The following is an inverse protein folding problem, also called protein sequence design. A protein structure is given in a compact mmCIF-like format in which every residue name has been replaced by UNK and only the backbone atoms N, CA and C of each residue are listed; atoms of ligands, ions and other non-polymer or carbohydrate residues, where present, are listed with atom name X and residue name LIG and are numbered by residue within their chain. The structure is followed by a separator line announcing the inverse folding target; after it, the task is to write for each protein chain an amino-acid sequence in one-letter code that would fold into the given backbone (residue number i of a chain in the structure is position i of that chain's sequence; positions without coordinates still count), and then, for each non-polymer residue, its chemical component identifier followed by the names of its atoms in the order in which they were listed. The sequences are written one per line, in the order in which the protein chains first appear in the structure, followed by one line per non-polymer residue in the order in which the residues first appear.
data_IF_168831699965
#
_entry.id   IF_168831699965
#
_cell.length_a   1.000
_cell.length_b   1.000
_cell.length_c   1.000
_cell.angle_alpha   90.00
_cell.angle_beta   90.00
_cell.angle_gamma   90.00
#
_symmetry.space_group_name_H-M   'P 1'
#
loop_
_entity.id
_entity.type
_entity.pdbx_description
1 polymer ?
#
# COMPACT_ATOMS: atom_id res chain seq x y z
N UNK A 1 -16.39 -63.10 -8.73
CA UNK A 1 -15.13 -63.01 -9.34
C UNK A 1 -14.39 -62.13 -9.27
N UNK A 2 -13.36 -62.45 -8.57
CA UNK A 2 -12.27 -62.92 -8.33
C UNK A 2 -11.11 -62.01 -9.48
N UNK A 3 -10.41 -61.56 -8.93
CA UNK A 3 -8.77 -61.74 -7.94
C UNK A 3 -7.89 -60.93 -7.87
N UNK A 4 -7.53 -59.66 -6.70
CA UNK A 4 -6.35 -60.01 -6.19
C UNK A 4 -5.04 -60.60 -6.91
N UNK A 5 -4.62 -59.88 -6.17
CA UNK A 5 -2.54 -60.10 -6.04
C UNK A 5 -1.68 -58.35 -5.92
N UNK A 6 -1.98 -58.45 -4.71
CA UNK A 6 -0.68 -58.13 -3.91
C UNK A 6 0.92 -58.98 -4.80
N UNK A 7 2.04 -58.20 -3.79
CA UNK A 7 3.28 -58.42 -3.46
C UNK A 7 4.02 -57.32 -3.46
N UNK A 8 4.84 -57.05 -2.67
CA UNK A 8 5.83 -57.57 -1.32
C UNK A 8 7.42 -56.61 -2.13
N UNK A 9 7.02 -55.77 -0.81
CA UNK A 9 8.89 -55.95 0.16
C UNK A 9 10.22 -55.78 -0.47
N UNK A 10 11.12 -55.33 -0.25
CA UNK A 10 12.50 -55.31 0.42
C UNK A 10 13.09 -53.88 0.53
N UNK A 11 13.14 -53.36 1.76
CA UNK A 11 14.37 -53.64 3.25
C UNK A 11 15.78 -53.75 2.55
N UNK A 12 16.40 -52.54 2.78
CA UNK A 12 17.75 -53.17 3.66
C UNK A 12 18.30 -51.36 3.53
N UNK A 13 18.94 -51.54 4.93
CA UNK A 13 19.88 -50.55 5.42
C UNK A 13 20.76 -51.44 6.34
N UNK A 14 22.35 -50.93 6.90
CA UNK A 14 23.17 -49.94 6.72
C UNK A 14 24.47 -50.38 6.36
N UNK A 15 25.15 -49.13 6.11
CA UNK A 15 27.10 -49.03 6.61
C UNK A 15 27.32 -47.33 6.94
N UNK A 16 27.98 -47.95 8.08
CA UNK A 16 28.65 -47.21 8.87
C UNK A 16 30.45 -47.38 8.87
N UNK A 17 31.18 -46.55 8.68
CA UNK A 17 32.40 -45.95 9.44
C UNK A 17 32.78 -44.82 9.43
N UNK A 18 33.08 -43.91 10.18
CA UNK A 18 34.51 -43.79 11.02
C UNK A 18 35.33 -43.14 10.85
N UNK A 19 35.43 -41.82 11.57
CA UNK A 19 37.35 -41.83 11.69
C UNK A 19 37.80 -40.50 10.80
N UNK A 20 38.26 -39.51 11.53
CA UNK A 20 39.37 -39.03 12.60
C UNK A 20 39.59 -37.70 12.99
N UNK A 21 39.85 -37.27 14.19
CA UNK A 21 40.09 -36.37 14.46
C UNK A 21 41.70 -35.65 14.53
N UNK A 22 41.95 -34.23 14.02
CA UNK A 22 43.21 -33.94 14.73
C UNK A 22 42.84 -32.19 15.11
N UNK A 23 43.07 -31.99 16.04
CA UNK A 23 43.43 -30.25 16.64
C UNK A 23 44.82 -30.25 17.28
N UNK A 24 45.31 -29.05 17.90
CA UNK A 24 45.28 -27.69 17.17
C UNK A 24 47.40 -27.47 17.39
N UNK A 25 47.40 -26.49 17.27
CA UNK A 25 48.68 -26.10 17.53
C UNK A 25 48.19 -24.02 17.41
N UNK A 26 48.54 -23.47 19.01
CA UNK A 26 49.06 -22.17 19.40
C UNK A 26 50.00 -21.81 18.77
N UNK A 27 50.27 -19.95 18.67
CA UNK A 27 51.50 -19.07 18.68
C UNK A 27 50.60 -17.71 18.68
N UNK A 28 50.56 -16.93 19.32
CA UNK A 28 51.16 -15.80 20.56
C UNK A 28 52.42 -15.11 19.49
N UNK A 29 51.99 -13.77 19.23
CA UNK A 29 53.24 -12.89 19.70
C UNK A 29 52.52 -11.65 19.25
N UNK A 30 52.48 -10.83 19.70
CA UNK A 30 53.20 -9.25 19.96
C UNK A 30 53.75 -8.63 18.40
N UNK A 31 53.46 -7.28 18.35
CA UNK A 31 53.92 -6.06 18.72
C UNK A 31 53.39 -4.61 18.05
N UNK A 32 53.13 -4.24 18.97
CA UNK A 32 53.08 -2.15 18.71
C UNK A 32 54.44 -1.79 18.50
N UNK A 33 54.18 -0.89 18.17
CA UNK A 33 54.55 0.27 18.38
C UNK A 33 53.97 2.10 17.90
N UNK A 34 54.11 2.67 18.71
CA UNK A 34 53.57 4.21 18.80
C UNK A 34 54.52 4.58 17.73
N UNK A 35 54.02 5.85 17.11
CA UNK A 35 54.19 7.33 16.76
C UNK A 35 53.70 8.20 16.44
N UNK A 36 53.65 9.31 16.98
CA UNK A 36 52.58 10.47 17.09
C UNK A 36 53.08 11.60 16.37
N UNK A 37 51.52 12.48 15.97
CA UNK A 37 51.59 13.79 15.38
C UNK A 37 52.14 14.03 14.58
N UNK A 38 51.76 14.78 13.48
CA UNK A 38 50.69 16.44 13.35
C UNK A 38 50.07 16.78 12.35
N UNK A 39 49.26 17.90 12.84
CA UNK A 39 48.11 18.13 12.17
C UNK A 39 48.32 19.11 11.19
N UNK A 40 47.02 19.13 10.34
CA UNK A 40 46.50 20.32 9.91
C UNK A 40 45.07 20.59 9.39
N UNK A 41 44.52 21.09 10.15
CA UNK A 41 42.65 21.34 9.69
C UNK A 41 42.40 21.57 8.49
N UNK A 42 41.12 21.31 8.29
CA UNK A 42 40.24 21.25 7.11
C UNK A 42 39.00 21.44 7.18
N UNK A 43 38.57 22.12 7.92
CA UNK A 43 37.05 22.35 7.90
C UNK A 43 36.00 22.15 6.61
N UNK A 44 35.05 21.05 6.77
CA UNK A 44 33.94 20.98 5.49
C UNK A 44 32.97 20.73 6.45
N UNK A 45 32.05 21.84 7.04
CA UNK A 45 31.02 20.89 8.03
C UNK A 45 29.74 20.54 6.39
N UNK A 46 29.38 18.70 7.13
CA UNK A 46 27.67 18.34 6.57
C UNK A 46 26.79 19.03 7.90
N UNK A 47 25.62 20.00 7.15
CA UNK A 47 24.95 20.41 7.73
C UNK A 47 24.23 19.19 7.61
N UNK A 48 23.61 18.46 8.70
CA UNK A 48 22.28 17.68 8.77
C UNK A 48 21.41 18.08 9.14
N UNK A 49 20.68 18.11 7.92
CA UNK A 49 19.05 18.38 7.78
C UNK A 49 18.18 17.29 8.55
N UNK A 50 18.52 17.15 10.20
CA UNK A 50 17.57 17.19 10.83
C UNK A 50 16.66 18.09 11.04
N UNK A 51 15.68 17.78 9.90
CA UNK A 51 14.08 18.14 10.16
C UNK A 51 13.72 17.83 11.00
N UNK A 52 13.23 18.87 12.03
CA UNK A 52 12.04 18.41 13.01
C UNK A 52 10.78 18.16 12.58
N UNK A 53 10.07 17.24 12.47
CA UNK A 53 9.05 16.62 12.30
C UNK A 53 7.81 17.34 13.79
N UNK A 54 7.92 18.36 13.25
CA UNK A 54 6.22 19.19 14.74
C UNK A 54 5.55 17.84 14.77
N UNK A 55 4.97 17.81 15.98
CA UNK A 55 4.01 16.70 16.02
C UNK A 55 2.88 17.45 15.61
N UNK A 56 2.24 16.97 14.52
CA UNK A 56 0.86 17.25 14.29
C UNK A 56 -0.53 17.53 15.11
N UNK A 57 -0.92 18.32 15.71
CA UNK A 57 -2.20 18.02 16.54
C UNK A 57 -3.03 17.11 15.89
N UNK A 58 -3.38 16.29 17.03
CA UNK A 58 -3.92 14.94 16.68
C UNK A 58 -5.33 14.99 16.70
N UNK A 59 -5.90 16.66 16.13
CA UNK A 59 -7.42 17.23 15.88
C UNK A 59 -7.61 18.18 14.27
N UNK A 60 -6.41 18.66 13.88
CA UNK A 60 -6.80 19.33 12.34
C UNK A 60 -6.91 18.29 10.93
N UNK A 61 -7.92 18.52 10.87
CA UNK A 61 -8.13 18.04 9.58
C UNK A 61 -6.83 17.62 8.46
N UNK A 62 -7.02 16.47 8.02
CA UNK A 62 -5.53 16.20 7.06
C UNK A 62 -6.06 16.84 5.65
N UNK A 63 -5.21 18.09 5.48
CA UNK A 63 -5.47 18.61 3.73
C UNK A 63 -5.26 17.38 3.06
N UNK A 64 -5.43 16.95 2.33
CA UNK A 64 -5.31 16.22 0.89
C UNK A 64 -4.14 16.93 -0.01
N UNK A 65 -3.55 15.91 -1.04
CA UNK A 65 -2.04 16.55 -1.94
C UNK A 65 -2.46 16.88 -3.06
N UNK A 66 -2.07 17.43 -4.18
CA UNK A 66 -2.61 17.16 -5.30
C UNK A 66 -1.28 16.08 -5.75
N UNK A 67 -1.48 15.17 -6.56
CA UNK A 67 -0.99 14.36 -7.31
C UNK A 67 -1.18 14.40 -8.59
N UNK A 68 0.20 14.30 -9.63
CA UNK A 68 0.07 15.45 -10.78
C UNK A 68 1.67 14.03 -12.02
N UNK A 69 0.60 13.67 -12.43
CA UNK A 69 1.56 13.33 -13.93
C UNK A 69 1.98 14.06 -15.02
N UNK A 70 2.67 14.02 -15.74
CA UNK A 70 2.98 14.96 -16.88
C UNK A 70 3.80 14.08 -17.48
N UNK A 71 3.19 13.87 -19.52
CA UNK A 71 3.60 12.91 -20.29
C UNK A 71 4.42 11.47 -19.57
N UNK A 72 3.97 11.34 -18.98
CA UNK A 72 5.27 10.04 -17.98
C UNK A 72 5.05 8.92 -18.18
N UNK A 73 6.00 7.97 -18.72
CA UNK A 73 5.43 6.68 -19.01
C UNK A 73 6.58 6.11 -17.43
N UNK A 74 5.82 5.11 -17.51
CA UNK A 74 5.92 4.17 -16.05
C UNK A 74 6.24 2.99 -16.50
N UNK A 75 6.65 1.84 -15.59
CA UNK A 75 7.19 0.84 -15.79
C UNK A 75 8.23 0.23 -15.68
N UNK A 76 9.16 -0.93 -15.96
CA UNK A 76 10.42 -1.42 -15.86
C UNK A 76 11.26 -0.89 -17.30
N UNK A 77 12.77 -0.55 -16.91
CA UNK A 77 13.03 -0.05 -18.03
C UNK A 77 13.13 -1.19 -19.27
N UNK A 78 13.13 -2.39 -18.94
CA UNK A 78 12.69 -3.05 -20.26
C UNK A 78 11.33 -3.13 -21.30
N UNK A 79 10.87 -2.67 -19.57
CA UNK A 79 8.95 -2.66 -20.04
C UNK A 79 7.88 -1.66 -19.67
N UNK A 80 7.47 -1.02 -20.63
CA UNK A 80 6.60 0.11 -20.14
C UNK A 80 5.72 -0.53 -19.83
N UNK A 81 4.77 -0.26 -18.80
CA UNK A 81 3.10 -0.77 -17.95
C UNK A 81 2.55 0.50 -19.01
N UNK A 82 2.81 1.90 -18.87
CA UNK A 82 1.53 2.92 -19.13
C UNK A 82 2.93 4.07 -20.08
N UNK A 83 2.30 4.58 -21.11
CA UNK A 83 3.16 5.39 -21.65
C UNK A 83 2.40 6.50 -21.68
N UNK A 84 2.45 7.87 -21.92
CA UNK A 84 2.43 9.27 -22.11
C UNK A 84 1.57 9.51 -21.41
N UNK A 85 1.29 9.13 -19.76
CA UNK A 85 0.31 9.59 -18.73
C UNK A 85 0.70 11.43 -18.30
N UNK A 86 -0.93 11.36 -18.58
CA UNK A 86 -1.28 13.18 -18.07
C UNK A 86 -2.56 13.02 -17.06
N UNK A 87 -2.05 13.28 -15.81
CA UNK A 87 -3.35 12.92 -14.91
C UNK A 87 -2.76 14.07 -13.92
N UNK A 88 -4.11 14.96 -13.66
CA UNK A 88 -3.97 15.44 -12.90
C UNK A 88 -5.09 15.07 -11.46
N UNK A 89 -4.52 14.93 -9.93
CA UNK A 89 -5.44 14.50 -8.97
C UNK A 89 -5.37 15.18 -7.94
N UNK A 90 -6.63 16.21 -7.91
CA UNK A 90 -7.02 17.74 -6.73
C UNK A 90 -7.02 16.88 -5.63
N UNK A 91 -6.29 17.61 -4.87
CA UNK A 91 -6.10 17.41 -3.14
C UNK A 91 -7.67 17.47 -2.39
N UNK A 92 -7.70 16.02 -1.56
CA UNK A 92 -8.93 15.69 -1.19
C UNK A 92 -9.94 14.62 -2.38
N UNK A 93 -9.76 14.54 -3.42
CA UNK A 93 -10.52 13.82 -4.63
C UNK A 93 -10.30 12.24 -4.39
N UNK A 94 -11.46 11.66 -4.87
CA UNK A 94 -11.17 10.01 -4.60
C UNK A 94 -11.50 10.06 -6.32
N UNK A 95 -10.41 9.08 -6.93
CA UNK A 95 -9.96 8.92 -8.15
C UNK A 95 -9.86 7.74 -8.24
N UNK A 96 -11.24 6.88 -8.91
CA UNK A 96 -10.58 5.59 -8.88
C UNK A 96 -10.21 5.50 -10.54
N UNK A 97 -9.71 4.15 -10.63
CA UNK A 97 -8.98 3.40 -11.56
C UNK A 97 -9.38 2.61 -12.22
N UNK A 98 -9.68 1.80 -13.46
CA UNK A 98 -10.47 0.86 -13.73
C UNK A 98 -9.56 0.57 -15.52
N UNK A 99 -9.51 -1.04 -15.68
CA UNK A 99 -8.96 -1.18 -16.80
C UNK A 99 -8.74 -2.82 -16.58
N UNK A 100 -8.35 -3.60 -17.56
CA UNK A 100 -7.93 -4.91 -17.95
C UNK A 100 -6.99 -5.44 -16.63
N UNK A 101 -6.67 -6.60 -16.67
CA UNK A 101 -5.65 -6.92 -15.98
C UNK A 101 -4.50 -6.50 -16.87
N UNK A 102 -2.73 -6.41 -16.03
CA UNK A 102 -1.96 -6.02 -16.62
C UNK A 102 -1.86 -4.67 -17.31
N UNK A 103 -2.88 -3.80 -17.44
CA UNK A 103 -2.70 -2.46 -18.18
C UNK A 103 -1.82 -1.49 -17.32
N UNK A 104 -0.84 -1.95 -16.13
CA UNK A 104 -0.42 -1.02 -15.67
C UNK A 104 -1.13 -0.26 -14.58
N UNK A 105 -2.39 -0.55 -14.13
CA UNK A 105 -2.74 -0.59 -12.59
C UNK A 105 -1.93 -0.05 -11.06
N UNK A 106 -1.01 -1.42 -11.49
CA UNK A 106 -0.61 -0.98 -9.58
C UNK A 106 0.85 -0.51 -10.00
N UNK A 107 1.12 -0.56 -11.38
CA UNK A 107 2.69 0.15 -11.60
C UNK A 107 2.62 2.12 -11.55
N UNK A 108 1.13 2.74 -11.90
CA UNK A 108 0.76 3.52 -11.37
C UNK A 108 0.70 4.14 -10.28
N UNK A 109 0.36 3.26 -9.17
CA UNK A 109 0.16 3.08 -7.61
C UNK A 109 1.55 3.08 -7.01
N UNK A 110 2.23 2.25 -7.38
CA UNK A 110 3.74 2.57 -6.88
C UNK A 110 4.66 3.26 -7.70
N UNK A 111 4.33 3.91 -8.64
CA UNK A 111 5.07 5.04 -8.87
C UNK A 111 4.74 6.50 -7.95
N UNK A 112 3.39 6.63 -8.29
CA UNK A 112 2.60 7.79 -7.09
C UNK A 112 3.11 7.38 -5.69
N UNK A 113 3.01 6.18 -5.14
CA UNK A 113 4.01 5.57 -3.56
C UNK A 113 5.50 6.34 -3.84
N UNK A 114 6.04 5.94 -4.83
CA UNK A 114 7.46 6.17 -4.87
C UNK A 114 8.49 4.92 -4.84
N UNK A 115 7.50 4.03 -4.69
CA UNK A 115 8.59 2.56 -4.64
C UNK A 115 9.04 2.22 -6.35
N UNK A 116 8.48 3.06 -7.26
CA UNK A 116 8.71 2.83 -8.69
C UNK A 116 8.81 4.15 -9.08
N UNK A 117 10.22 4.63 -9.75
CA UNK A 117 10.59 5.84 -10.05
C UNK A 117 9.70 5.69 -11.90
N UNK A 118 9.59 6.99 -12.46
CA UNK A 118 9.24 7.07 -14.00
C UNK A 118 10.24 6.86 -14.72
N UNK A 119 9.57 6.37 -15.90
CA UNK A 119 10.65 6.26 -16.70
C UNK A 119 11.22 7.25 -17.60
N UNK A 120 10.05 8.55 -17.71
CA UNK A 120 10.35 9.52 -18.59
C UNK A 120 9.23 10.10 -18.09
N UNK A 121 9.39 11.59 -18.49
CA UNK A 121 8.27 12.59 -17.46
C UNK A 121 8.46 12.98 -16.08
N UNK A 122 7.32 13.56 -15.81
CA UNK A 122 7.46 14.07 -14.51
C UNK A 122 6.27 13.30 -13.17
N UNK A 123 6.96 13.06 -12.58
CA UNK A 123 5.86 12.33 -11.06
C UNK A 123 5.71 13.21 -10.34
N UNK A 124 4.68 14.15 -9.56
CA UNK A 124 5.01 15.29 -8.22
C UNK A 124 3.83 15.46 -7.84
N UNK A 125 4.37 15.29 -5.98
CA UNK A 125 3.35 15.82 -5.28
C UNK A 125 2.90 17.08 -4.56
N UNK A 126 2.35 17.79 -5.23
CA UNK A 126 2.44 19.42 -4.96
C UNK A 126 3.12 20.06 -5.25
N UNK A 127 3.09 19.97 -7.02
CA UNK A 127 4.80 20.01 -7.65
C UNK A 127 6.07 19.86 -7.66
N UNK A 128 6.61 18.71 -6.40
CA UNK A 128 7.64 18.39 -5.92
C UNK A 128 7.84 17.41 -6.63
N UNK A 129 8.73 16.42 -7.37
CA UNK A 129 8.91 15.20 -7.82
C UNK A 129 8.90 14.63 -7.01
N UNK A 130 8.28 13.38 -7.35
CA UNK A 130 8.20 11.65 -5.96
C UNK A 130 9.61 11.43 -6.58
N UNK A 131 10.66 11.33 -5.32
CA UNK A 131 11.52 10.87 -5.62
C UNK A 131 11.96 9.50 -4.77
N UNK A 132 10.63 9.26 -4.21
CA UNK A 132 10.86 7.79 -2.59
C UNK A 132 9.77 8.03 -2.12
N UNK A 133 9.12 6.70 -0.91
CA UNK A 133 8.48 6.48 -0.83
C UNK A 133 8.48 7.38 0.91
N UNK A 134 7.01 7.84 1.04
CA UNK A 134 6.89 9.31 1.75
C UNK A 134 6.01 8.71 2.92
N UNK A 135 6.17 9.18 4.29
CA UNK A 135 5.42 8.70 5.51
C UNK A 135 3.81 9.52 5.25
N UNK A 136 3.55 10.37 3.93
CA UNK A 136 2.42 11.22 3.91
C UNK A 136 1.64 10.94 2.67
N UNK A 137 2.50 9.39 1.86
CA UNK A 137 1.10 8.70 1.37
C UNK A 137 1.74 7.24 2.03
N UNK A 138 0.10 6.73 2.14
CA UNK A 138 -0.18 5.13 2.38
C UNK A 138 -0.64 4.61 1.32
N UNK A 139 0.23 3.25 1.32
CA UNK A 139 -0.49 1.98 0.38
C UNK A 139 -1.05 1.17 0.73
N UNK A 140 -2.14 0.44 0.18
CA UNK A 140 -2.97 -0.18 0.78
C UNK A 140 -2.98 -1.26 -0.30
N UNK A 141 -2.11 -2.81 0.07
CA UNK A 141 -2.14 -3.72 -0.85
C UNK A 141 -3.54 -4.24 -0.99
N UNK A 142 -3.68 -5.20 -1.92
CA UNK A 142 -4.74 -6.19 -2.42
C UNK A 142 -4.74 -7.15 -1.19
N UNK A 143 -3.53 -7.78 -1.18
CA UNK A 143 -3.14 -8.66 0.41
C UNK A 143 -3.33 -8.10 1.67
N UNK A 144 -3.31 -8.47 2.65
CA UNK A 144 -4.11 -7.14 3.78
C UNK A 144 -2.48 -7.22 4.29
N UNK A 145 -1.16 -7.57 3.81
CA UNK A 145 -0.20 -7.53 4.40
C UNK A 145 -0.06 -7.01 5.82
N UNK A 146 -0.76 -7.35 6.55
CA UNK A 146 -0.64 -6.92 8.27
C UNK A 146 0.19 -8.37 8.44
N UNK A 147 1.49 -7.63 9.82
CA UNK A 147 2.24 -8.67 10.58
C UNK A 147 1.79 -9.65 10.94
N UNK A 148 1.91 -11.02 10.70
CA UNK A 148 1.71 -11.80 11.48
C UNK A 148 1.29 -12.17 12.30
N UNK A 149 2.92 -11.85 13.40
CA UNK A 149 3.18 -12.35 14.58
C UNK A 149 3.15 -10.82 15.26
N UNK A 150 2.05 -9.37 15.42
CA UNK A 150 1.48 -8.51 15.90
C UNK A 150 0.29 -8.83 16.01
N UNK A 151 -0.31 -8.23 17.07
CA UNK A 151 -1.86 -8.06 17.62
C UNK A 151 -2.27 -6.78 16.50
N UNK A 152 -3.13 -6.78 16.23
CA UNK A 152 -4.42 -5.58 15.26
C UNK A 152 -3.68 -4.49 16.13
N UNK A 153 -3.96 -4.31 17.28
CA UNK A 153 -3.46 -2.50 17.93
C UNK A 153 -2.13 -2.37 17.24
N UNK A 154 -1.29 -3.64 17.35
CA UNK A 154 0.16 -2.94 16.84
C UNK A 154 0.75 -3.15 15.76
N UNK A 155 -0.46 -3.73 14.75
CA UNK A 155 -0.34 -3.50 13.19
C UNK A 155 -0.29 -1.87 12.87
N UNK A 156 -2.08 -1.85 13.55
CA UNK A 156 -2.54 -0.18 13.60
C UNK A 156 -1.42 0.99 14.32
N UNK A 157 -0.40 0.50 15.18
CA UNK A 157 0.49 1.55 15.69
C UNK A 157 1.67 1.34 15.34
N UNK A 158 1.88 0.58 14.17
CA UNK A 158 3.31 0.22 13.30
C UNK A 158 3.69 2.16 12.70
N UNK A 159 2.43 2.78 11.46
CA UNK A 159 3.60 4.09 11.21
C UNK A 159 3.05 4.80 12.24
N UNK A 160 2.56 4.85 13.18
CA UNK A 160 2.52 5.85 13.86
C UNK A 160 4.03 6.10 14.69
N UNK A 161 4.69 4.74 15.20
CA UNK A 161 5.60 4.66 16.13
C UNK A 161 7.17 4.83 15.02
N UNK A 162 6.79 4.74 13.19
CA UNK A 162 7.82 5.43 12.45
C UNK A 162 8.04 6.79 12.33
N UNK A 163 6.86 7.18 12.81
CA UNK A 163 6.74 8.53 12.93
C UNK A 163 7.18 9.58 13.71
N UNK A 164 7.58 8.98 14.94
CA UNK A 164 7.86 9.44 16.45
C UNK A 164 6.71 9.45 17.14
N UNK A 165 5.64 8.77 17.04
CA UNK A 165 4.75 9.35 18.04
C UNK A 165 4.97 8.85 19.18
N UNK A 166 4.76 9.48 20.48
CA UNK A 166 5.12 8.85 21.94
C UNK A 166 4.07 7.73 21.78
N UNK A 167 4.83 6.64 22.72
CA UNK A 167 3.64 5.14 22.73
C UNK A 167 2.78 5.37 23.56
N UNK A 168 2.04 6.55 24.64
CA UNK A 168 1.02 6.16 25.15
C UNK A 168 -0.28 6.81 24.18
N UNK A 169 0.61 8.06 23.26
CA UNK A 169 -0.61 8.72 21.96
C UNK A 169 -0.74 7.52 21.07
N UNK A 170 0.19 7.33 20.35
CA UNK A 170 0.19 6.18 19.41
C UNK A 170 -0.50 4.98 19.79
N UNK A 171 -0.75 4.67 20.92
CA UNK A 171 -1.34 2.89 21.48
C UNK A 171 -3.18 3.91 21.29
N UNK A 172 -3.48 4.75 21.96
CA UNK A 172 -4.77 5.76 21.78
C UNK A 172 -5.29 6.14 20.29
N UNK A 173 -4.52 6.67 19.42
CA UNK A 173 -4.95 6.92 17.92
C UNK A 173 -4.89 5.37 17.48
N UNK A 174 -4.29 4.42 17.65
CA UNK A 174 -4.13 3.33 17.20
C UNK A 174 -5.85 2.35 17.83
N UNK A 175 -6.27 2.69 19.25
CA UNK A 175 -7.47 2.09 19.57
C UNK A 175 -8.72 2.86 19.02
N UNK A 176 -8.44 3.91 18.59
CA UNK A 176 -9.42 5.24 18.47
C UNK A 176 -9.46 4.50 16.54
N UNK A 177 -8.60 4.27 16.15
CA UNK A 177 -8.99 3.61 14.45
C UNK A 177 -9.26 2.65 14.92
N UNK A 178 -9.23 1.58 15.59
CA UNK A 178 -9.88 0.23 15.47
C UNK A 178 -11.33 0.43 16.04
N UNK A 179 -11.53 1.14 16.57
CA UNK A 179 -13.24 1.17 16.82
C UNK A 179 -13.65 2.09 15.77
N UNK A 180 -13.16 3.28 14.96
CA UNK A 180 -13.85 3.47 13.97
C UNK A 180 -14.12 2.31 12.67
N UNK A 181 -13.60 1.23 12.80
CA UNK A 181 -13.54 0.28 11.73
C UNK A 181 -14.31 -1.01 12.52
N UNK A 182 -14.71 -0.76 13.70
CA UNK A 182 -15.78 -2.00 14.59
C UNK A 182 -14.88 -2.67 14.76
N UNK A 183 -13.60 -3.03 15.37
CA UNK A 183 -12.60 -4.17 15.94
C UNK A 183 -12.07 -3.75 16.91
N UNK A 184 -12.40 -2.95 18.04
CA UNK A 184 -12.29 -2.67 19.44
C UNK A 184 -12.02 -3.55 20.20
N UNK A 185 -13.38 -4.41 20.49
CA UNK A 185 -13.10 -5.74 21.17
C UNK A 185 -11.92 -7.01 20.56
N UNK A 186 -11.79 -6.64 19.27
CA UNK A 186 -10.35 -7.40 18.41
C UNK A 186 -9.30 -7.13 18.20
N UNK A 187 -8.55 -5.88 19.40
CA UNK A 187 -7.83 -5.21 19.33
C UNK A 187 -6.48 -6.04 19.87
N UNK A 188 -6.50 -6.85 20.23
CA UNK A 188 -5.47 -7.63 21.03
C UNK A 188 -5.51 -9.28 20.23
N UNK A 189 -5.92 -9.75 19.27
CA UNK A 189 -6.46 -10.42 18.17
C UNK A 189 -4.76 -10.49 17.45
N UNK A 190 -4.11 -11.48 16.76
CA UNK A 190 -3.50 -11.73 15.65
C UNK A 190 -4.25 -11.90 14.58
N UNK A 191 -3.58 -11.20 13.66
CA UNK A 191 -4.20 -11.61 12.21
C UNK A 191 -4.79 -12.85 11.88
N UNK A 192 -4.53 -13.91 12.09
CA UNK A 192 -4.94 -15.08 11.65
C UNK A 192 -6.29 -15.57 12.75
N UNK A 193 -6.73 -14.64 13.44
CA UNK A 193 -7.61 -15.14 14.68
C UNK A 193 -8.58 -14.48 14.54
N UNK A 194 -8.54 -13.75 12.98
CA UNK A 194 -9.90 -13.01 12.53
C UNK A 194 -10.41 -13.09 11.20
N UNK A 195 -11.71 -12.88 10.61
CA UNK A 195 -11.75 -13.13 8.89
C UNK A 195 -11.13 -12.23 8.55
N UNK A 196 -11.17 -12.53 7.26
CA UNK A 196 -10.62 -11.79 5.78
C UNK A 196 -11.38 -10.55 6.28
N UNK A 197 -12.47 -10.19 6.37
CA UNK A 197 -13.16 -8.62 6.23
C UNK A 197 -12.59 -7.91 7.37
N UNK A 198 -12.46 -8.54 8.52
CA UNK A 198 -12.07 -7.92 9.75
C UNK A 198 -10.15 -7.70 9.41
N UNK A 199 -9.43 -8.29 8.74
CA UNK A 199 -7.72 -8.27 8.41
C UNK A 199 -8.67 -7.10 7.42
N UNK A 200 -9.01 -6.71 7.00
CA UNK A 200 -9.03 -5.51 5.96
C UNK A 200 -9.40 -4.55 6.54
N UNK A 201 -10.46 -4.45 7.17
CA UNK A 201 -10.57 -3.19 8.36
C UNK A 201 -9.28 -2.66 8.96
N UNK A 202 -8.65 -3.42 9.47
CA UNK A 202 -7.45 -3.51 10.34
C UNK A 202 -6.09 -2.51 9.32
N UNK A 203 -6.25 -3.42 8.35
CA UNK A 203 -5.44 -2.78 7.06
C UNK A 203 -5.70 -1.60 6.63
N UNK A 204 -7.19 -0.97 6.51
CA UNK A 204 -7.75 0.50 6.32
C UNK A 204 -7.28 1.38 7.78
N UNK A 205 -7.33 0.97 8.59
CA UNK A 205 -7.19 1.66 10.30
C UNK A 205 -5.49 1.54 9.94
N UNK A 206 -4.75 1.10 9.77
CA UNK A 206 -3.55 1.04 9.84
C UNK A 206 -3.08 1.73 8.99
N UNK A 207 -3.57 1.93 7.85
CA UNK A 207 -3.30 3.19 6.96
C UNK A 207 -3.79 4.34 6.96
N UNK A 208 -4.48 4.68 7.24
CA UNK A 208 -5.00 5.60 7.49
C UNK A 208 -4.85 6.54 9.15
N UNK A 209 -4.13 5.45 10.26
CA UNK A 209 -3.96 6.09 11.43
C UNK A 209 -3.11 6.82 11.67
N UNK A 210 -1.54 7.09 10.31
CA UNK A 210 -1.45 8.23 10.36
C UNK A 210 -1.13 9.34 9.69
N UNK A 211 -2.36 9.41 9.44
CA UNK A 211 -2.95 10.79 8.92
C UNK A 211 -2.84 11.24 7.02
N UNK A 212 -2.29 9.96 6.97
CA UNK A 212 -1.78 10.57 5.00
C UNK A 212 -2.22 11.53 4.65
N UNK A 213 -1.35 12.27 3.40
CA UNK A 213 -1.90 13.20 2.51
C UNK A 213 -2.63 12.31 1.48
N UNK A 214 -2.20 10.97 1.42
CA UNK A 214 -2.69 10.35 -0.08
C UNK A 214 -2.86 8.81 0.09
N UNK A 215 -3.86 8.56 0.07
CA UNK A 215 -4.40 7.10 0.49
C UNK A 215 -4.56 6.63 -1.17
N UNK A 216 -3.22 5.65 -1.68
CA UNK A 216 -3.01 4.83 -2.84
C UNK A 216 -3.69 3.13 -2.36
N UNK A 217 -4.35 2.38 -3.09
CA UNK A 217 -5.32 1.44 -2.68
C UNK A 217 -5.39 0.37 -3.98
N UNK A 218 -4.47 -0.88 -4.27
CA UNK A 218 -4.37 -1.53 -5.23
C UNK A 218 -5.53 -2.78 -5.00
N UNK A 219 -6.72 -3.20 -5.51
CA UNK A 219 -7.89 -3.87 -5.56
C UNK A 219 -8.33 -4.27 -3.96
N UNK A 220 -8.20 -3.28 -2.66
CA UNK A 220 -8.47 -3.77 -1.56
C UNK A 220 -9.61 -4.69 -0.97
N UNK A 221 -10.56 -4.90 -2.27
CA UNK A 221 -11.50 -5.94 -1.42
C UNK A 221 -12.12 -6.92 -2.60
N UNK A 222 -10.76 -6.99 -3.69
CA UNK A 222 -11.23 -8.09 -4.76
C UNK A 222 -11.19 -9.46 -4.43
N UNK A 223 -10.68 -9.68 -2.89
CA UNK A 223 -10.97 -11.14 -2.52
C UNK A 223 -12.08 -11.48 -1.42
N UNK A 224 -13.04 -10.17 -1.12
CA UNK A 224 -14.04 -10.23 -0.78
C UNK A 224 -15.46 -10.62 -1.10
N UNK A 225 -16.31 -11.41 -0.47
CA UNK A 225 -17.66 -11.71 -0.84
C UNK A 225 -18.43 -10.64 -1.08
N UNK A 226 -19.31 -10.32 -1.99
CA UNK A 226 -20.18 -9.42 -2.70
C UNK A 226 -20.92 -8.56 -0.93
N UNK A 227 -21.11 -9.21 0.00
CA UNK A 227 -22.25 -8.84 1.19
C UNK A 227 -20.64 -7.85 1.85
N UNK A 228 -20.15 -9.10 2.59
CA UNK A 228 -18.38 -8.21 2.85
C UNK A 228 -17.73 -6.82 1.95
N UNK A 229 -17.35 -7.09 1.08
CA UNK A 229 -17.52 -5.71 -0.37
C UNK A 229 -18.30 -4.33 0.30
N UNK A 230 -19.78 -4.78 -0.14
CA UNK A 230 -20.52 -3.84 0.06
C UNK A 230 -20.39 -3.39 1.06
N UNK A 231 -20.10 -3.48 2.60
CA UNK A 231 -20.10 -3.11 3.77
C UNK A 231 -18.76 -2.34 3.61
N UNK A 232 -17.60 -2.91 3.24
CA UNK A 232 -16.17 -2.39 3.26
C UNK A 232 -16.08 -0.59 2.46
N UNK A 233 -16.92 -1.36 1.28
CA UNK A 233 -17.27 0.17 0.65
C UNK A 233 -17.55 0.95 1.39
N UNK A 234 -18.95 1.06 1.80
CA UNK A 234 -19.74 1.77 2.92
C UNK A 234 -18.29 2.47 3.98
N UNK A 235 -17.87 1.23 4.83
CA UNK A 235 -16.60 1.96 5.67
C UNK A 235 -15.75 2.82 5.23
N UNK A 236 -15.25 2.83 4.19
CA UNK A 236 -14.39 3.17 3.46
C UNK A 236 -15.16 4.95 3.29
N UNK A 237 -15.79 4.55 2.44
CA UNK A 237 -16.70 6.30 2.49
C UNK A 237 -16.72 7.02 3.74
N UNK A 238 -17.47 6.03 4.80
CA UNK A 238 -17.10 7.26 6.02
C UNK A 238 -16.21 7.56 6.90
N UNK A 239 -14.97 6.35 6.90
CA UNK A 239 -14.16 7.04 7.30
C UNK A 239 -12.78 8.02 6.63
N UNK A 240 -12.85 7.97 5.57
CA UNK A 240 -12.56 8.71 4.42
C UNK A 240 -12.80 10.39 4.68
N UNK A 241 -14.49 10.23 4.71
CA UNK A 241 -15.12 11.36 4.64
C UNK A 241 -14.65 13.06 6.02
N UNK A 242 -13.91 11.91 7.09
CA UNK A 242 -13.30 13.56 7.90
C UNK A 242 -11.86 13.12 7.64
N UNK A 243 -11.06 13.03 6.72
CA UNK A 243 -10.06 13.09 6.74
C UNK A 243 -9.36 13.86 5.85
N UNK A 244 -10.22 14.35 4.33
CA UNK A 244 -10.04 15.14 3.66
C UNK A 244 -8.73 15.06 2.13
N UNK A 245 -8.59 13.49 3.05
CA UNK A 245 -6.79 12.77 1.90
C UNK A 245 -7.28 12.66 0.49
N UNK A 246 -6.27 13.19 -0.17
CA UNK A 246 -6.79 12.61 -1.65
C UNK A 246 -6.77 10.81 -1.99
N UNK A 247 -7.16 10.11 -2.52
CA UNK A 247 -7.47 8.88 -2.91
C UNK A 247 -7.31 8.28 -4.16
N UNK A 248 -6.51 7.22 -4.53
CA UNK A 248 -6.04 6.92 -5.96
C UNK A 248 -6.43 5.45 -5.57
N UNK A 249 -7.82 5.06 -5.94
CA UNK A 249 -8.25 3.39 -5.65
C UNK A 249 -8.65 2.73 -7.21
N UNK A 250 -7.57 2.36 -7.05
CA UNK A 250 -7.35 0.96 -8.07
C UNK A 250 -8.52 -0.42 -7.97
N UNK A 251 -9.73 -0.47 -9.16
CA UNK A 251 -10.25 -2.21 -8.83
C UNK A 251 -10.45 -2.13 -10.68
N UNK A 252 -10.71 -3.73 -10.91
CA UNK A 252 -11.66 -3.92 -12.28
C UNK A 252 -13.21 -3.86 -12.20
N UNK A 253 -13.65 -3.71 -11.28
CA UNK A 253 -14.88 -3.63 -10.41
C UNK A 253 -15.62 -2.22 -11.41
N UNK A 254 -16.37 -1.68 -12.39
CA UNK A 254 -17.02 -0.32 -12.67
C UNK A 254 -18.18 -0.55 -11.51
N UNK A 255 -18.73 -0.73 -11.16
CA UNK A 255 -19.82 -0.70 -9.81
C UNK A 255 -19.05 0.06 -8.59
N UNK A 256 -18.38 -0.52 -8.45
CA UNK A 256 -17.10 -0.19 -7.25
C UNK A 256 -16.75 1.37 -7.60
N UNK A 257 -16.07 1.21 -8.65
CA UNK A 257 -15.29 2.86 -9.13
C UNK A 257 -16.65 3.87 -8.83
N UNK A 258 -17.91 3.69 -10.00
CA UNK A 258 -18.41 4.61 -9.58
C UNK A 258 -19.50 4.72 -8.11
N UNK A 259 -19.00 3.83 -7.34
CA UNK A 259 -19.73 4.15 -6.10
C UNK A 259 -18.56 5.23 -5.50
N UNK A 260 -17.36 4.61 -5.75
CA UNK A 260 -16.54 5.44 -4.71
C UNK A 260 -16.08 7.04 -5.22
N UNK A 261 -15.56 6.99 -6.32
CA UNK A 261 -15.08 7.83 -7.27
C UNK A 261 -15.88 9.15 -7.57
N UNK A 262 -15.07 10.17 -7.53
CA UNK A 262 -15.27 11.65 -7.85
C UNK A 262 -15.13 11.93 -9.15
N UNK A 263 -14.41 10.90 -9.84
CA UNK A 263 -13.69 11.02 -10.91
C UNK A 263 -13.28 8.82 -11.14
N UNK A 264 -13.37 8.65 -12.40
CA UNK A 264 -13.34 7.40 -12.96
C UNK A 264 -12.00 7.89 -14.19
N UNK A 265 -10.55 7.27 -13.76
CA UNK A 265 -9.52 7.49 -14.52
C UNK A 265 -9.78 6.01 -15.72
N UNK A 266 -10.05 5.64 -17.02
CA UNK A 266 -10.02 4.62 -17.77
C UNK A 266 -8.77 3.88 -18.23
N UNK A 267 -8.16 2.92 -17.80
CA UNK A 267 -6.66 2.32 -18.28
C UNK A 267 -6.72 1.00 -19.38
N UNK A 268 -6.36 1.47 -20.68
CA UNK A 268 -6.65 0.61 -21.43
C UNK A 268 -5.37 1.17 -22.48
N UNK A 269 -4.48 -1.16 -22.84
CA UNK A 269 -3.61 -0.64 -24.09
C UNK A 269 -2.14 0.00 -23.59
N UNK A 270 -1.67 0.24 -22.25
CA UNK A 270 -1.22 1.03 -21.40
C UNK A 270 -0.86 2.24 -21.99
N UNK A 271 -1.89 2.62 -21.51
CA UNK A 271 -2.52 3.96 -21.73
C UNK A 271 -3.45 4.81 -20.77
N UNK A 272 -3.41 6.04 -20.27
CA UNK A 272 -4.80 6.51 -20.30
C UNK A 272 -5.99 6.53 -20.92
N UNK A 273 -6.62 6.50 -21.01
CA UNK A 273 -8.04 6.61 -22.28
C UNK A 273 -8.79 7.75 -22.34
N UNK A 274 -9.40 7.37 -20.99
CA UNK A 274 -10.12 9.11 -20.53
C UNK A 274 -10.16 9.18 -19.13
N UNK A 275 -10.45 10.21 -18.84
CA UNK A 275 -10.64 10.56 -17.85
C UNK A 275 -12.30 10.78 -17.40
N UNK A 276 -13.31 10.48 -16.64
CA UNK A 276 -14.72 11.08 -16.66
C UNK A 276 -15.32 11.33 -15.11
N UNK A 277 -16.17 12.34 -14.61
CA UNK A 277 -16.43 12.94 -13.94
C UNK A 277 -17.84 11.77 -13.26
N UNK A 278 -17.94 11.29 -11.63
CA UNK A 278 -18.86 10.74 -11.71
C UNK A 278 -19.75 11.30 -10.95
N UNK A 279 -21.20 11.58 -11.34
CA UNK A 279 -22.62 11.82 -10.86
C UNK A 279 -22.79 11.76 -9.53
N UNK A 280 -22.82 12.83 -8.61
CA UNK A 280 -23.50 12.23 -7.07
C UNK A 280 -24.83 12.65 -6.78
N UNK A 281 -25.44 12.09 -5.95
CA UNK A 281 -24.61 11.05 -4.89
C UNK A 281 -23.65 10.20 -4.86
N UNK A 282 -23.52 9.87 -3.74
CA UNK A 282 -23.11 8.37 -3.87
C UNK A 282 -23.74 7.49 -2.95
N UNK A 283 -24.81 7.37 -3.59
CA UNK A 283 -25.92 6.48 -2.87
C UNK A 283 -25.73 5.05 -3.86
N UNK A 284 -26.14 3.78 -3.20
CA UNK A 284 -26.35 2.84 -3.49
C UNK A 284 -28.10 2.68 -4.03
N UNK A 285 -28.68 3.32 -3.67
CA UNK A 285 -30.25 3.46 -4.58
C UNK A 285 -29.76 4.02 -5.75
N UNK A 286 -28.99 5.00 -5.99
CA UNK A 286 -28.94 5.36 -7.23
C UNK A 286 -28.22 5.06 -8.38
N UNK A 287 -28.69 3.67 -7.99
CA UNK A 287 -27.47 2.29 -8.96
C UNK A 287 -28.43 2.61 -10.29
N UNK A 288 -29.63 2.67 -10.17
CA UNK A 288 -30.44 2.89 -11.39
C UNK A 288 -30.87 4.53 -12.39
N UNK A 289 -29.96 5.53 -11.37
CA UNK A 289 -29.67 6.56 -12.38
C UNK A 289 -29.72 6.46 -13.76
N UNK A 290 -30.17 7.37 -14.00
CA UNK A 290 -29.77 7.36 -15.84
C UNK A 290 -28.56 7.61 -16.44
N UNK A 291 -27.76 8.72 -15.73
CA UNK A 291 -26.80 9.20 -15.83
C UNK A 291 -25.64 8.38 -15.57
N UNK A 292 -25.76 7.63 -14.31
CA UNK A 292 -24.68 6.27 -13.77
C UNK A 292 -24.74 5.32 -15.00
N UNK A 293 -25.95 5.26 -15.23
CA UNK A 293 -25.91 3.71 -15.99
C UNK A 293 -25.80 3.99 -17.42
N UNK A 294 -25.15 5.25 -18.04
CA UNK A 294 -24.91 5.85 -19.43
C UNK A 294 -23.71 5.80 -18.96
N UNK A 295 -23.01 6.50 -18.14
CA UNK A 295 -21.59 6.34 -17.53
C UNK A 295 -20.87 5.12 -17.84
N UNK A 296 -21.51 4.16 -16.87
CA UNK A 296 -21.32 2.66 -16.82
C UNK A 296 -21.45 1.74 -18.01
N UNK A 297 -22.33 1.95 -18.96
CA UNK A 297 -21.98 1.61 -20.50
C UNK A 297 -21.06 2.30 -21.17
N UNK A 298 -20.81 3.68 -20.96
CA UNK A 298 -19.52 4.46 -21.29
C UNK A 298 -18.01 3.77 -21.14
N UNK A 299 -17.83 3.66 -19.77
CA UNK A 299 -17.08 2.80 -19.43
C UNK A 299 -16.62 1.59 -19.99
N UNK A 300 -17.76 0.45 -19.65
CA UNK A 300 -17.41 -0.48 -20.54
C UNK A 300 -17.01 -0.58 -21.75
N UNK A 301 -17.57 0.24 -22.44
CA UNK A 301 -17.47 -0.22 -24.08
C UNK A 301 -16.24 0.13 -23.95
N UNK A 302 -15.60 1.27 -23.58
CA UNK A 302 -13.97 2.06 -23.53
C UNK A 302 -13.06 0.57 -22.91
N UNK A 303 -13.49 -0.22 -22.58
CA UNK A 303 -12.49 -0.94 -21.54
C UNK A 303 -12.46 -1.85 -22.27
N UNK A 304 -13.59 -1.88 -23.51
CA UNK A 304 -13.28 -3.42 -24.88
C UNK A 304 -12.77 -2.89 -26.22
N UNK A 305 -12.74 -1.93 -26.23
CA UNK A 305 -12.11 -1.31 -27.45
C UNK A 305 -10.39 -1.43 -27.11
#
# INVERSE_FOLDING_TARGET
MSTSSETRETRETPGTSSGTAVGPTTSRATDQPTNQATGHAGHAGHAGHAGHAKGRDAGAPVRGTRLTLRAATLGRPDAAALADVDLDVPPGEILTVVGPSGCGKSTLLRTLAGLLPALTGAVEQDGRPIVGPAADRALVFQEDALLPWRTLLANVELPLAIQGTPRADRRKLAADWLERVGLADRARQLPHRVSGGQRQRAQLARALAAGPRAVLMDEPFGALDAQTRAGMQDLLVEVLRGTGATVVFVTHDVDEALFLGDRVALLGAGRLVAVRDVPRPRERAAHDDPARVALRHAVLTSLNT
#
